data_IF_983469283629
#
_entry.id   IF_983469283629
#
_cell.length_a   1.000
_cell.length_b   1.000
_cell.length_c   1.000
_cell.angle_alpha   90.00
_cell.angle_beta   90.00
_cell.angle_gamma   90.00
#
_symmetry.space_group_name_H-M   'P 1'
#
loop_
_entity.id
_entity.type
_entity.pdbx_description
1 polymer ?
#
# COMPACT_ATOMS: atom_id res chain seq x y z
N UNK A 1 1.26 -4.63 -1.00
CA UNK A 1 0.06 -4.86 -0.47
C UNK A 1 -0.36 -6.30 -0.22
N UNK A 2 -1.14 -6.58 0.27
CA UNK A 2 -1.33 -7.87 0.83
C UNK A 2 -2.99 -7.59 1.05
N UNK A 3 -3.35 -8.42 0.19
CA UNK A 3 -4.93 -7.87 0.30
C UNK A 3 -5.47 -9.98 0.89
N UNK A 4 -6.10 -10.25 2.10
CA UNK A 4 -6.29 -11.71 2.14
C UNK A 4 -7.53 -11.53 2.97
N UNK A 5 -8.38 -12.58 3.55
CA UNK A 5 -9.05 -13.20 4.30
C UNK A 5 -8.43 -13.61 6.00
N UNK A 6 -8.38 -13.13 6.87
CA UNK A 6 -7.92 -13.29 8.31
C UNK A 6 -8.87 -13.18 9.09
N UNK A 7 -9.66 -15.06 9.88
CA UNK A 7 -10.27 -14.64 10.86
C UNK A 7 -11.76 -14.55 10.34
N UNK A 8 -12.19 -14.67 9.28
CA UNK A 8 -13.56 -14.38 8.35
C UNK A 8 -13.73 -12.55 8.10
N UNK A 9 -12.24 -11.79 8.21
CA UNK A 9 -12.52 -10.50 8.33
C UNK A 9 -11.47 -10.10 7.02
N UNK A 10 -11.74 -9.76 6.23
CA UNK A 10 -11.39 -9.02 4.80
C UNK A 10 -10.42 -8.17 5.12
N UNK A 11 -8.91 -8.13 5.02
CA UNK A 11 -8.16 -7.88 5.60
C UNK A 11 -6.84 -7.20 4.12
N UNK A 12 -6.26 -5.83 4.33
CA UNK A 12 -5.55 -5.74 3.64
C UNK A 12 -3.85 -4.63 4.29
N UNK A 13 -3.02 -5.48 3.99
CA UNK A 13 -1.66 -5.06 5.02
C UNK A 13 -1.28 -4.05 3.89
N UNK A 14 -0.69 -2.87 4.58
CA UNK A 14 -0.07 -1.91 4.13
C UNK A 14 1.46 -1.90 4.51
N UNK A 15 2.46 -2.22 3.71
CA UNK A 15 3.80 -1.99 4.23
C UNK A 15 5.08 -1.22 3.32
N UNK A 16 4.91 -0.15 3.94
CA UNK A 16 6.27 0.48 3.24
C UNK A 16 7.83 0.33 3.65
N UNK A 17 8.17 -0.40 2.77
CA UNK A 17 9.97 -0.81 3.09
C UNK A 17 10.73 0.42 3.14
N UNK A 18 10.40 1.55 2.59
CA UNK A 18 11.75 2.52 2.67
C UNK A 18 11.17 3.34 3.90
N UNK A 19 9.83 3.38 4.77
CA UNK A 19 9.47 3.98 5.81
C UNK A 19 9.35 3.15 7.09
N UNK A 20 10.03 1.68 6.57
CA UNK A 20 9.43 0.66 7.87
C UNK A 20 8.37 0.53 8.55
N UNK A 21 7.22 1.12 8.02
CA UNK A 21 5.68 1.18 8.39
C UNK A 21 4.75 0.08 7.87
N UNK A 22 4.41 -0.47 8.76
CA UNK A 22 3.15 -1.41 8.45
C UNK A 22 1.99 -1.22 9.37
N UNK A 23 0.85 -1.30 8.29
CA UNK A 23 -0.52 -1.01 9.33
C UNK A 23 -1.30 -2.16 8.46
N UNK A 24 -2.00 -2.79 9.07
CA UNK A 24 -3.09 -3.69 8.92
C UNK A 24 -4.59 -2.90 8.86
N UNK A 25 -5.55 -3.38 8.15
CA UNK A 25 -6.94 -2.26 7.72
C UNK A 25 -7.88 -3.48 7.35
N UNK A 26 -8.74 -3.38 7.99
CA UNK A 26 -10.54 -3.98 7.72
C UNK A 26 -10.56 -3.07 6.72
N UNK A 27 -11.10 -4.03 5.45
CA UNK A 27 -11.60 -3.91 3.97
C UNK A 27 -12.88 -3.58 3.88
N UNK A 28 -13.97 -4.08 5.17
CA UNK A 28 -15.25 -4.19 4.29
C UNK A 28 -15.80 -2.85 4.87
N UNK A 29 -16.86 -2.50 3.84
CA UNK A 29 -17.80 -1.55 3.37
C UNK A 29 -19.19 -2.08 4.21
N UNK A 30 -19.60 -0.50 3.97
CA UNK A 30 -21.24 -0.61 5.06
C UNK A 30 -22.04 -1.48 3.86
N UNK A 31 -21.77 -1.40 2.12
CA UNK A 31 -22.77 -2.20 1.69
C UNK A 31 -22.53 -3.64 1.40
N UNK A 32 -21.57 -3.76 2.38
CA UNK A 32 -21.54 -5.87 2.82
C UNK A 32 -19.95 -6.06 1.56
N UNK A 33 -19.55 -4.69 0.31
CA UNK A 33 -18.58 -5.32 -0.02
C UNK A 33 -17.14 -4.85 0.21
N UNK A 34 -16.22 -5.25 0.02
CA UNK A 34 -14.58 -5.35 0.33
C UNK A 34 -13.89 -4.15 -0.37
N UNK A 35 -12.88 -3.22 -0.04
CA UNK A 35 -11.91 -2.25 -0.58
C UNK A 35 -10.65 -3.53 -0.87
N UNK A 36 -10.62 -3.69 -1.98
CA UNK A 36 -9.42 -4.02 -2.86
C UNK A 36 -8.15 -2.92 -2.81
N UNK A 37 -7.13 -3.21 -1.93
CA UNK A 37 -6.03 -1.80 -2.28
C UNK A 37 -4.86 -2.47 -2.77
N UNK A 38 -4.47 -1.26 -3.64
CA UNK A 38 -3.19 -1.47 -4.49
C UNK A 38 -1.91 -0.25 -3.92
N UNK A 39 -0.92 -0.72 -4.62
CA UNK A 39 0.20 0.09 -4.44
C UNK A 39 0.52 1.06 -5.20
N UNK A 40 -0.13 2.31 -5.07
CA UNK A 40 -0.09 3.86 -6.43
C UNK A 40 1.60 4.24 -6.57
N UNK A 41 2.33 3.30 -5.69
CA UNK A 41 4.13 4.19 -6.17
C UNK A 41 4.12 6.12 -5.91
N UNK A 42 2.87 6.17 -5.43
CA UNK A 42 3.36 7.57 -4.49
C UNK A 42 3.26 8.28 -3.58
N UNK A 43 3.99 8.88 -3.06
CA UNK A 43 4.55 9.32 -1.23
C UNK A 43 3.22 10.64 -1.05
N UNK A 44 2.72 10.36 0.15
CA UNK A 44 2.07 11.52 0.73
C UNK A 44 2.93 11.84 1.84
N UNK A 45 3.75 13.05 2.59
CA UNK A 45 4.14 13.49 3.77
C UNK A 45 5.51 12.90 4.02
N UNK A 46 6.24 12.33 3.23
CA UNK A 46 7.01 10.70 3.05
C UNK A 46 6.75 9.46 3.24
N UNK A 47 5.30 9.47 3.03
CA UNK A 47 4.74 7.89 3.12
C UNK A 47 3.78 7.41 2.27
N UNK A 48 3.83 5.97 2.02
CA UNK A 48 3.11 5.18 1.14
C UNK A 48 1.46 5.63 0.69
N UNK A 49 0.66 6.41 -0.67
CA UNK A 49 -0.15 6.11 -0.84
C UNK A 49 -0.74 4.62 -1.54
N UNK A 50 -1.97 4.51 -0.71
CA UNK A 50 -2.20 3.06 -1.66
C UNK A 50 -3.55 3.84 -2.44
N UNK A 51 -4.10 3.03 -3.51
CA UNK A 51 -5.07 2.96 -3.95
C UNK A 51 -6.30 2.09 -3.93
N UNK A 52 -7.30 2.32 -3.62
CA UNK A 52 -8.69 1.08 -4.39
C UNK A 52 -8.83 0.85 -6.10
N UNK A 53 -8.93 -0.50 -5.79
CA UNK A 53 -9.32 -0.97 -6.98
C UNK A 53 -10.63 -0.15 -7.51
N UNK A 54 -11.88 -0.47 -6.57
CA UNK A 54 -13.13 -0.16 -7.47
C UNK A 54 -13.11 1.46 -7.58
N UNK A 55 -12.38 2.45 -7.00
CA UNK A 55 -12.64 4.01 -6.87
C UNK A 55 -11.56 4.82 -7.99
N UNK A 56 -10.18 4.24 -7.74
CA UNK A 56 -9.37 4.90 -7.94
C UNK A 56 -8.95 5.67 -7.06
N UNK A 57 -9.68 6.14 -6.14
CA UNK A 57 -9.52 6.98 -5.08
C UNK A 57 -7.46 6.69 -4.22
N UNK A 58 -7.09 7.70 -4.00
CA UNK A 58 -5.48 7.23 -3.05
C UNK A 58 -5.85 7.64 -1.98
N UNK A 59 -5.54 6.78 -1.12
CA UNK A 59 -5.57 6.55 0.33
C UNK A 59 -4.35 6.83 1.34
N UNK A 60 -4.27 7.50 2.06
CA UNK A 60 -3.16 7.60 3.31
C UNK A 60 -2.98 6.38 4.20
N UNK A 61 -1.50 6.14 3.84
CA UNK A 61 -1.40 4.82 4.60
C UNK A 61 -1.63 4.70 6.49
N UNK A 62 -1.47 5.60 6.99
CA UNK A 62 -1.49 6.36 8.45
C UNK A 62 -2.71 6.36 8.83
N UNK A 63 -3.38 7.28 8.26
CA UNK A 63 -4.72 7.66 8.62
C UNK A 63 -6.19 6.65 8.15
N UNK A 64 -5.84 5.50 7.39
CA UNK A 64 -6.75 5.08 6.36
C UNK A 64 -8.14 5.77 5.73
N UNK A 65 -7.55 7.17 5.60
CA UNK A 65 -8.25 7.57 4.94
C UNK A 65 -7.90 8.22 3.28
N UNK A 66 -9.14 8.24 2.51
CA UNK A 66 -8.84 8.99 1.33
C UNK A 66 -8.24 10.38 1.23
N UNK A 67 -7.38 10.78 0.10
CA UNK A 67 -6.88 12.21 0.10
C UNK A 67 -7.16 13.29 -1.16
N UNK A 68 -7.29 12.05 -2.09
CA UNK A 68 -7.72 11.98 -3.55
C UNK A 68 -8.06 11.47 -4.50
N UNK A 69 -8.95 11.28 -4.98
CA UNK A 69 -10.12 10.98 -5.75
C UNK A 69 -11.30 11.01 -5.52
N UNK A 70 -12.19 9.92 -6.08
CA UNK A 70 -13.86 10.00 -5.84
C UNK A 70 -14.50 9.79 -4.52
N UNK A 71 -13.15 9.39 -3.42
CA UNK A 71 -14.28 9.55 -2.14
C UNK A 71 -12.84 10.67 -1.03
N UNK A 72 -12.19 11.37 -1.77
CA UNK A 72 -11.07 12.39 -1.23
C UNK A 72 -12.82 13.41 0.10
N UNK A 73 -13.41 13.47 -0.15
CA UNK A 73 -14.29 14.58 0.63
C UNK A 73 -15.26 13.99 1.48
N UNK A 74 -15.13 12.32 0.69
CA UNK A 74 -15.81 11.79 1.98
C UNK A 74 -15.90 11.09 3.40
N UNK A 75 -16.51 11.25 4.22
CA UNK A 75 -15.92 10.86 5.79
C UNK A 75 -15.75 9.28 6.09
N UNK A 76 -15.07 8.76 4.91
CA UNK A 76 -14.96 7.25 4.97
C UNK A 76 -13.51 7.36 5.14
N UNK A 77 -13.16 6.34 6.10
CA UNK A 77 -11.77 5.57 6.75
C UNK A 77 -11.89 3.76 6.97
N UNK A 78 -10.67 3.50 6.50
CA UNK A 78 -10.00 2.69 7.08
C UNK A 78 -9.95 1.76 8.47
N UNK A 79 -10.93 1.22 9.23
CA UNK A 79 -10.50 0.48 10.30
C UNK A 79 -9.06 -0.22 10.21
N UNK A 80 -8.54 0.26 11.37
CA UNK A 80 -6.90 -0.35 11.26
C UNK A 80 -7.01 -1.64 12.45
N UNK A 81 -6.15 -2.11 12.33
CA UNK A 81 -6.24 -3.72 13.26
C UNK A 81 -4.86 -3.77 13.97
N UNK A 82 -4.69 -4.33 14.84
CA UNK A 82 -3.53 -4.53 15.32
C UNK A 82 -2.39 -5.28 14.73
N UNK A 83 -1.16 -4.91 14.68
CA UNK A 83 -0.50 -5.40 13.97
C UNK A 83 1.22 -5.39 14.79
N UNK A 84 1.60 -6.18 14.59
CA UNK A 84 3.34 -6.20 15.16
C UNK A 84 4.28 -6.61 14.01
N UNK A 85 5.39 -5.63 14.32
CA UNK A 85 6.79 -5.88 13.29
C UNK A 85 8.06 -6.76 13.89
N UNK A 86 8.40 -8.09 13.51
CA UNK A 86 9.34 -8.52 14.53
C UNK A 86 10.22 -9.27 13.38
N UNK A 87 11.24 -10.18 13.80
CA UNK A 87 12.22 -10.77 13.58
C UNK A 87 11.54 -11.84 13.16
N UNK A 88 11.55 -12.34 12.29
CA UNK A 88 10.60 -14.10 12.29
C UNK A 88 11.08 -15.27 13.01
N UNK A 89 12.27 -15.12 13.42
CA UNK A 89 13.39 -15.80 14.27
C UNK A 89 12.65 -15.85 16.15
N UNK A 90 12.27 -13.90 16.54
CA UNK A 90 11.34 -13.87 17.22
C UNK A 90 10.19 -14.33 17.20
N UNK A 91 9.34 -14.25 16.33
CA UNK A 91 8.10 -14.39 16.01
C UNK A 91 7.65 -16.17 16.43
N UNK A 92 8.60 -17.07 15.73
CA UNK A 92 8.50 -18.24 15.43
C UNK A 92 8.79 -18.96 16.71
N UNK A 93 10.02 -18.30 17.51
CA UNK A 93 9.71 -18.99 18.52
C UNK A 93 9.07 -19.05 19.98
N UNK A 94 8.11 -17.50 19.77
CA UNK A 94 6.89 -17.35 20.63
C UNK A 94 5.51 -18.04 20.09
N UNK A 95 5.36 -18.42 18.68
CA UNK A 95 4.30 -18.68 17.91
C UNK A 95 5.00 -19.67 17.38
N UNK A 96 4.87 -21.00 17.89
CA UNK A 96 5.59 -21.97 16.96
C UNK A 96 4.52 -22.68 15.39
N UNK A 97 3.40 -22.45 16.25
CA UNK A 97 2.15 -22.98 14.97
C UNK A 97 1.62 -22.04 14.42
N UNK A 98 2.56 -21.01 14.19
CA UNK A 98 1.89 -19.52 13.47
C UNK A 98 2.05 -20.14 11.64
N UNK A 99 1.15 -19.95 11.27
CA UNK A 99 1.33 -19.76 9.33
C UNK A 99 2.06 -18.89 8.77
N UNK A 100 2.85 -18.77 7.68
CA UNK A 100 3.14 -18.42 6.95
C UNK A 100 3.14 -17.82 5.71
N UNK A 101 3.17 -17.28 5.28
CA UNK A 101 2.98 -16.62 3.72
C UNK A 101 3.66 -17.30 2.55
N UNK A 102 3.23 -18.58 2.19
CA UNK A 102 3.81 -19.01 1.25
C UNK A 102 4.71 -18.22 -0.29
N UNK A 103 5.55 -18.74 -0.86
CA UNK A 103 6.23 -17.76 -1.81
C UNK A 103 5.35 -18.01 -2.94
N UNK A 104 4.41 -19.39 -3.17
CA UNK A 104 3.48 -19.55 -3.91
C UNK A 104 2.21 -18.71 -4.38
N UNK A 105 2.51 -17.43 -4.62
CA UNK A 105 1.54 -16.12 -4.75
C UNK A 105 1.22 -16.57 -6.25
N UNK A 106 1.27 -17.09 -7.55
CA UNK A 106 0.95 -17.08 -8.43
C UNK A 106 1.61 -15.69 -8.94
N UNK A 107 2.46 -15.29 -8.31
CA UNK A 107 3.20 -14.17 -9.54
C UNK A 107 4.51 -14.41 -9.31
N UNK A 108 5.33 -14.41 -10.83
CA UNK A 108 6.66 -14.58 -10.86
C UNK A 108 7.41 -13.25 -10.58
N UNK A 109 8.25 -13.60 -9.27
CA UNK A 109 8.70 -12.50 -8.73
C UNK A 109 10.06 -12.77 -8.20
N UNK A 110 11.04 -12.07 -7.80
CA UNK A 110 11.96 -12.36 -7.25
C UNK A 110 11.91 -12.09 -5.73
N UNK A 111 12.02 -13.34 -4.87
CA UNK A 111 11.53 -12.96 -3.11
C UNK A 111 12.66 -13.64 -2.51
N UNK A 112 13.83 -13.58 -2.63
CA UNK A 112 14.97 -13.84 -2.41
C UNK A 112 15.93 -12.75 -1.32
N UNK A 113 15.99 -12.85 -0.50
CA UNK A 113 16.08 -12.14 1.07
C UNK A 113 17.49 -10.74 0.40
N UNK A 114 16.64 -9.42 0.49
CA UNK A 114 17.55 -8.58 0.24
C UNK A 114 17.48 -7.78 -0.87
N UNK A 115 16.98 -8.50 -1.54
CA UNK A 115 17.05 -8.15 -3.59
C UNK A 115 16.38 -6.69 -3.64
N UNK A 116 15.00 -6.65 -3.19
CA UNK A 116 14.03 -5.23 -2.91
C UNK A 116 15.01 -4.71 -2.06
N UNK A 117 15.46 -3.34 -3.14
CA UNK A 117 15.68 -2.04 -2.61
C UNK A 117 17.34 -2.41 -2.13
N UNK A 118 17.95 -3.68 -2.35
CA UNK A 118 19.37 -3.49 -1.41
C UNK A 118 20.00 -2.34 -1.75
N UNK A 119 19.95 -1.78 -2.93
CA UNK A 119 21.11 -0.95 -3.41
C UNK A 119 20.89 0.45 -2.92
N UNK A 120 19.03 0.61 -2.65
CA UNK A 120 18.35 1.98 -2.17
C UNK A 120 18.90 1.69 -0.22
N UNK A 121 18.64 0.68 0.10
CA UNK A 121 19.40 0.78 1.41
C UNK A 121 21.19 1.03 1.99
N UNK A 122 21.98 0.50 0.90
CA UNK A 122 23.15 0.58 1.25
C UNK A 122 23.55 2.07 0.68
N UNK A 123 22.40 3.13 0.31
CA UNK A 123 23.17 4.26 -0.08
C UNK A 123 23.38 5.07 1.02
N UNK A 124 24.47 5.92 1.05
CA UNK A 124 24.78 6.34 2.13
C UNK A 124 23.79 7.30 2.67
N UNK A 125 22.89 8.34 1.47
CA UNK A 125 22.35 8.98 1.83
C UNK A 125 20.82 8.99 1.34
N UNK A 126 19.81 8.51 2.35
CA UNK A 126 18.91 8.66 1.80
C UNK A 126 18.22 10.01 1.28
N UNK A 127 17.96 10.28 0.01
CA UNK A 127 17.67 11.17 -0.57
C UNK A 127 15.71 10.91 -0.83
N UNK A 128 14.80 11.50 0.46
CA UNK A 128 13.20 11.51 0.03
C UNK A 128 13.24 12.40 -0.97
N UNK A 129 12.90 12.05 -1.91
CA UNK A 129 12.21 12.76 -3.06
C UNK A 129 11.62 14.25 -2.46
N UNK A 130 12.04 15.20 -3.28
CA UNK A 130 11.58 16.61 -2.97
C UNK A 130 9.68 16.27 -2.74
N UNK A 131 9.78 16.99 -1.22
CA UNK A 131 8.47 16.81 -1.12
C UNK A 131 7.57 18.09 -2.32
N UNK A 132 6.60 17.48 -2.97
CA UNK A 132 6.00 18.22 -4.12
C UNK A 132 4.75 19.03 -3.06
N UNK A 133 4.62 20.29 -3.47
CA UNK A 133 3.43 20.97 -2.46
C UNK A 133 2.21 20.47 -3.07
N UNK A 134 1.00 20.27 -1.90
CA UNK A 134 0.30 19.98 -2.33
C UNK A 134 -0.57 20.44 -3.27
N UNK A 135 -0.69 21.09 -3.80
CA UNK A 135 -1.16 21.77 -5.43
C UNK A 135 -0.44 21.29 -6.81
N UNK A 136 0.69 20.93 -6.33
CA UNK A 136 1.31 20.27 -7.64
C UNK A 136 1.32 18.47 -7.57
N UNK A 137 0.74 18.35 -6.46
CA UNK A 137 0.23 16.71 -6.11
C UNK A 137 -0.84 16.46 -6.75
N UNK A 138 -2.04 17.43 -6.52
CA UNK A 138 -3.62 17.00 -6.72
C UNK A 138 -3.57 17.19 -8.24
N UNK A 139 -2.61 18.42 -9.13
CA UNK A 139 -2.56 18.84 -10.86
C UNK A 139 -1.85 17.25 -11.53
N UNK A 140 -1.13 16.84 -10.67
CA UNK A 140 -0.20 15.91 -11.33
C UNK A 140 -1.26 14.44 -11.48
N UNK A 141 -1.45 14.10 -10.35
CA UNK A 141 -2.58 13.24 -10.05
C UNK A 141 -3.77 12.44 -10.78
N UNK A 142 -4.60 13.92 -10.77
CA UNK A 142 -5.47 13.84 -11.86
C UNK A 142 -5.25 13.67 -12.94
N UNK A 143 -4.50 14.31 -13.67
CA UNK A 143 -4.38 14.22 -15.11
C UNK A 143 -3.51 12.80 -15.75
N UNK A 144 -3.00 11.82 -14.74
CA UNK A 144 -2.72 10.59 -14.80
C UNK A 144 -3.35 9.31 -14.36
N UNK A 145 -4.39 10.42 -13.58
CA UNK A 145 -5.74 9.07 -13.64
C UNK A 145 -6.79 8.95 -14.57
N UNK A 146 -6.58 9.88 -15.91
CA UNK A 146 -7.77 10.09 -16.38
C UNK A 146 -7.55 9.33 -17.53
N UNK A 147 -6.15 8.49 -17.77
CA UNK A 147 -6.02 7.60 -18.60
C UNK A 147 -6.61 6.21 -18.28
N UNK A 148 -7.37 5.56 -19.17
CA UNK A 148 -7.68 3.98 -18.37
C UNK A 148 -6.91 3.13 -18.79
N UNK A 149 -6.06 1.85 -17.68
CA UNK A 149 -5.53 1.17 -17.81
C UNK A 149 -5.43 1.12 -19.33
N UNK A 150 -3.86 1.06 -19.83
CA UNK A 150 -4.10 0.18 -20.94
C UNK A 150 -4.07 0.95 -22.48
N UNK A 151 -4.13 2.19 -22.38
CA UNK A 151 -4.27 3.13 -23.24
C UNK A 151 -2.77 4.05 -23.96
N UNK A 152 -2.18 3.02 -24.71
CA UNK A 152 -0.94 3.07 -25.64
C UNK A 152 -1.41 4.50 -26.58
N UNK A 153 -1.06 5.64 -25.79
CA UNK A 153 -0.79 7.05 -27.09
C UNK A 153 0.18 6.49 -27.95
N UNK A 154 -0.27 7.20 -29.73
CA UNK A 154 0.39 6.66 -30.61
C UNK A 154 1.81 7.79 -30.67
N UNK A 155 3.16 7.37 -30.56
CA UNK A 155 4.33 8.41 -30.95
C UNK A 155 4.15 8.73 -31.81
N UNK A 156 4.05 10.46 -31.42
CA UNK A 156 4.88 11.36 -32.36
C UNK A 156 6.47 11.00 -32.61
#
# INVERSE_FOLDING_TARGET
MFNNVGGGVPVSLAYCTLCGSGILFDTRRLDGSNFTLGSSGFLYRSNKLMYDHQTQSLWNQFTGKPVVGRLAESDIALKTLPVAITSWGDWKTNNPTTKVLALETGYRRDYRPGEPYGEHLKAPTYSSPPLLSERSWTQKTMSSLSDPPGSIRPGH
#
